data_IF_870031264123
#
_entry.id   IF_870031264123
#
_cell.length_a   1.000
_cell.length_b   1.000
_cell.length_c   1.000
_cell.angle_alpha   90.00
_cell.angle_beta   90.00
_cell.angle_gamma   90.00
#
_symmetry.space_group_name_H-M   'P 1'
#
loop_
_entity.id
_entity.type
_entity.pdbx_description
1 polymer ?
#
# COMPACT_ATOMS: atom_id res chain seq x y z
N UNK A 1 -16.76 -55.71 75.03
CA UNK A 1 -16.72 -54.55 74.57
C UNK A 1 -16.02 -54.34 73.23
N UNK A 2 -16.23 -54.55 72.05
CA UNK A 2 -14.32 -54.54 71.04
C UNK A 2 -14.58 -52.93 70.51
N UNK A 3 -13.78 -52.23 70.76
CA UNK A 3 -13.89 -50.67 70.62
C UNK A 3 -13.11 -50.58 68.85
N UNK A 4 -14.46 -50.45 68.26
CA UNK A 4 -13.56 -50.29 67.11
C UNK A 4 -13.19 -48.45 66.64
N UNK A 5 -11.44 -48.96 66.45
CA UNK A 5 -10.96 -47.72 66.48
C UNK A 5 -11.35 -47.11 64.58
N UNK A 6 -11.81 -46.39 64.97
CA UNK A 6 -11.85 -45.81 63.50
C UNK A 6 -10.84 -45.28 63.08
N UNK A 7 -10.38 -46.04 62.22
CA UNK A 7 -8.90 -45.28 61.71
C UNK A 7 -9.44 -43.75 60.28
N UNK A 8 -9.57 -42.83 61.21
CA UNK A 8 -9.13 -41.70 60.41
C UNK A 8 -8.36 -41.65 59.77
N UNK A 9 -8.57 -41.83 58.44
CA UNK A 9 -7.31 -41.78 57.36
C UNK A 9 -7.65 -40.48 56.82
N UNK A 10 -7.23 -39.18 58.00
CA UNK A 10 -7.02 -38.06 57.85
C UNK A 10 -5.94 -37.73 56.34
N UNK A 11 -5.48 -38.61 56.63
CA UNK A 11 -4.07 -38.17 55.39
C UNK A 11 -4.29 -38.34 54.35
N UNK A 12 -5.04 -39.97 53.74
CA UNK A 12 -5.70 -39.91 52.89
C UNK A 12 -6.61 -38.47 52.01
N UNK A 13 -7.39 -38.10 52.98
CA UNK A 13 -8.14 -36.74 52.61
C UNK A 13 -7.07 -35.80 52.17
N UNK A 14 -6.03 -35.33 53.20
CA UNK A 14 -5.03 -34.31 52.92
C UNK A 14 -4.56 -34.67 51.32
N UNK A 15 -4.24 -35.92 51.40
CA UNK A 15 -3.61 -36.02 49.85
C UNK A 15 -4.22 -35.89 48.52
N UNK A 16 -5.72 -36.37 48.69
CA UNK A 16 -6.35 -35.76 47.67
C UNK A 16 -6.56 -34.04 47.28
N UNK A 17 -6.88 -33.90 48.69
CA UNK A 17 -7.25 -32.29 48.36
C UNK A 17 -6.16 -31.84 47.86
N UNK A 18 -4.80 -31.58 48.52
CA UNK A 18 -3.48 -31.20 48.17
C UNK A 18 -3.01 -31.50 46.53
N UNK A 19 -3.78 -32.70 46.23
CA UNK A 19 -4.12 -32.96 44.93
C UNK A 19 -4.58 -32.22 43.78
N UNK A 20 -6.07 -32.30 44.30
CA UNK A 20 -6.97 -31.35 43.57
C UNK A 20 -6.34 -30.08 43.25
N UNK A 21 -6.03 -29.61 44.66
CA UNK A 21 -5.65 -27.93 44.41
C UNK A 21 -4.29 -27.70 43.84
N UNK A 22 -3.35 -28.78 43.74
CA UNK A 22 -2.27 -28.04 42.56
C UNK A 22 -2.88 -28.30 41.11
N UNK A 23 -3.61 -29.58 40.84
CA UNK A 23 -4.43 -29.64 39.54
C UNK A 23 -5.10 -28.37 39.25
N UNK A 24 -6.12 -27.51 39.93
CA UNK A 24 -6.43 -26.33 39.96
C UNK A 24 -5.35 -25.34 39.45
N UNK A 25 -4.40 -25.36 40.42
CA UNK A 25 -3.28 -24.37 40.69
C UNK A 25 -2.73 -24.21 38.80
N UNK A 26 -2.35 -25.67 38.43
CA UNK A 26 -1.95 -26.11 37.24
C UNK A 26 -2.50 -25.44 35.78
N UNK A 27 -3.91 -25.68 36.48
CA UNK A 27 -4.90 -25.62 35.50
C UNK A 27 -4.75 -24.11 34.84
N UNK A 28 -5.11 -23.36 35.94
CA UNK A 28 -5.15 -21.60 36.16
C UNK A 28 -3.57 -21.16 35.23
N UNK A 29 -1.97 -21.65 35.53
CA UNK A 29 -1.37 -21.27 35.23
C UNK A 29 -1.26 -21.89 33.52
N UNK A 30 -1.54 -22.48 33.49
CA UNK A 30 -1.63 -22.79 31.43
C UNK A 30 -2.58 -22.13 31.02
N UNK A 31 -3.68 -21.24 31.77
CA UNK A 31 -4.67 -20.83 30.61
C UNK A 31 -4.20 -19.45 30.68
N UNK A 32 -3.62 -18.76 31.68
CA UNK A 32 -2.39 -17.41 31.38
C UNK A 32 -1.64 -17.52 31.01
N UNK A 33 -0.96 -18.15 30.86
CA UNK A 33 -0.07 -18.58 29.88
C UNK A 33 -0.14 -18.35 28.93
N UNK A 34 -1.56 -18.97 28.17
CA UNK A 34 -2.15 -19.08 26.57
C UNK A 34 -2.76 -17.74 26.64
N UNK A 35 -3.41 -17.18 27.17
CA UNK A 35 -3.57 -15.55 27.35
C UNK A 35 -1.98 -14.84 26.98
N UNK A 36 -1.45 -15.12 28.06
CA UNK A 36 -0.49 -13.99 27.46
C UNK A 36 0.70 -13.76 25.76
N UNK A 37 0.26 -15.56 25.33
CA UNK A 37 1.22 -16.03 24.33
C UNK A 37 0.50 -15.70 23.07
N UNK A 38 -1.15 -15.45 23.08
CA UNK A 38 -2.21 -15.15 22.43
C UNK A 38 -1.80 -13.37 22.04
N UNK A 39 -1.98 -13.04 23.53
CA UNK A 39 -1.87 -11.38 23.22
C UNK A 39 -0.71 -10.90 22.74
N UNK A 40 0.22 -11.06 22.96
CA UNK A 40 1.63 -11.20 22.23
C UNK A 40 1.86 -11.04 20.97
N UNK A 41 1.10 -12.63 20.37
CA UNK A 41 1.25 -12.78 19.07
C UNK A 41 0.45 -11.54 18.53
N UNK A 42 -1.03 -11.41 18.75
CA UNK A 42 -1.82 -10.51 18.55
C UNK A 42 -1.18 -9.11 18.50
N UNK A 43 -0.29 -9.10 19.42
CA UNK A 43 0.17 -7.43 19.37
C UNK A 43 1.47 -7.29 18.55
N UNK A 44 1.91 -8.04 18.10
CA UNK A 44 3.24 -8.39 17.29
C UNK A 44 2.30 -8.42 15.92
N UNK A 45 1.53 -8.72 15.34
CA UNK A 45 0.45 -8.81 14.22
C UNK A 45 0.08 -7.26 14.03
N UNK A 46 -0.44 -6.76 15.03
CA UNK A 46 -0.95 -5.61 15.11
C UNK A 46 0.09 -4.83 14.49
N UNK A 47 1.42 -4.53 15.49
CA UNK A 47 2.38 -3.62 15.01
C UNK A 47 3.56 -3.94 13.50
N UNK A 48 3.19 -4.98 13.29
CA UNK A 48 3.81 -5.40 11.78
C UNK A 48 2.61 -4.87 10.80
N UNK A 49 1.18 -5.07 10.66
CA UNK A 49 0.39 -4.49 10.16
C UNK A 49 0.43 -2.77 10.03
N UNK A 50 0.75 -2.43 11.56
CA UNK A 50 1.14 -0.80 11.30
C UNK A 50 1.89 -0.53 10.66
N UNK A 51 3.44 -0.64 10.26
CA UNK A 51 4.11 -0.87 9.81
C UNK A 51 4.19 -0.66 8.30
N UNK A 52 3.62 -1.87 7.90
CA UNK A 52 3.50 -1.67 6.31
C UNK A 52 2.51 -0.64 5.79
N UNK A 53 1.21 -0.47 6.61
CA UNK A 53 0.42 0.50 6.35
C UNK A 53 0.91 1.79 6.51
N UNK A 54 2.30 2.22 7.17
CA UNK A 54 2.63 3.07 7.49
C UNK A 54 3.52 3.53 5.79
N UNK A 55 4.39 2.31 5.63
CA UNK A 55 5.38 2.71 4.52
C UNK A 55 4.28 2.73 3.37
N UNK A 56 2.97 1.82 3.24
CA UNK A 56 2.34 2.35 1.81
C UNK A 56 1.66 3.83 1.94
N UNK A 57 1.54 4.37 3.36
CA UNK A 57 0.95 5.65 3.12
C UNK A 57 1.52 6.44 2.61
N UNK A 58 3.13 6.85 3.27
CA UNK A 58 4.24 6.87 3.02
C UNK A 58 5.03 7.27 1.20
N UNK A 59 4.78 6.15 0.68
CA UNK A 59 4.59 5.94 -0.70
C UNK A 59 3.51 6.30 -1.56
N UNK A 60 2.46 6.31 -1.09
CA UNK A 60 1.10 6.63 -1.89
C UNK A 60 0.70 8.50 -1.44
N UNK A 61 1.45 8.61 -0.54
CA UNK A 61 1.11 10.73 0.01
C UNK A 61 2.06 11.58 -0.48
N UNK A 62 3.71 10.54 -0.44
CA UNK A 62 4.69 11.56 -0.67
C UNK A 62 5.24 11.48 -1.72
N UNK A 63 5.87 9.96 -1.74
CA UNK A 63 7.02 9.60 -2.79
C UNK A 63 6.50 9.57 -4.57
N UNK A 64 5.13 8.95 -3.75
CA UNK A 64 4.42 8.78 -5.75
C UNK A 64 4.33 9.57 -6.46
N UNK A 65 3.20 9.88 -6.05
CA UNK A 65 2.38 11.22 -6.38
C UNK A 65 3.68 12.49 -6.81
N UNK A 66 4.27 12.78 -6.12
CA UNK A 66 5.01 14.28 -5.93
C UNK A 66 6.30 13.98 -6.45
N UNK A 67 6.85 13.07 -6.20
CA UNK A 67 7.89 12.51 -7.02
C UNK A 67 8.71 11.90 -8.13
N UNK A 68 7.38 10.65 -7.78
CA UNK A 68 8.04 9.56 -9.03
C UNK A 68 6.44 10.02 -10.41
N UNK A 69 5.23 10.46 -9.96
CA UNK A 69 4.53 10.53 -11.14
C UNK A 69 5.36 11.89 -12.00
N UNK A 70 5.35 13.07 -11.48
CA UNK A 70 5.50 13.89 -12.29
C UNK A 70 7.01 13.62 -13.23
N UNK A 71 8.14 12.89 -12.39
CA UNK A 71 9.00 12.55 -13.44
C UNK A 71 8.82 11.44 -14.61
N UNK A 72 7.75 10.30 -14.04
CA UNK A 72 7.09 9.64 -15.21
C UNK A 72 6.20 10.74 -16.50
N UNK A 73 5.88 11.43 -16.24
CA UNK A 73 4.72 12.55 -17.04
C UNK A 73 6.02 13.84 -18.10
N UNK A 74 6.74 13.86 -17.06
CA UNK A 74 7.79 14.47 -17.99
C UNK A 74 8.81 13.79 -18.67
N UNK A 75 8.71 12.39 -18.32
CA UNK A 75 9.80 11.25 -18.92
C UNK A 75 9.24 11.13 -20.47
N UNK A 76 7.98 10.86 -20.17
CA UNK A 76 7.27 10.19 -21.51
C UNK A 76 7.17 11.78 -22.41
N UNK A 77 7.34 12.89 -21.97
CA UNK A 77 6.72 14.17 -23.02
C UNK A 77 7.99 14.20 -23.56
N UNK A 78 8.97 14.12 -22.93
CA UNK A 78 11.04 14.25 -23.45
C UNK A 78 11.63 13.45 -23.93
N UNK A 79 11.10 11.92 -24.17
CA UNK A 79 11.32 10.64 -24.75
C UNK A 79 10.37 10.78 -26.24
N UNK A 80 11.12 10.48 -27.17
CA UNK A 80 9.99 9.89 -28.71
C UNK A 80 9.36 8.60 -28.19
N UNK A 81 10.03 7.28 -27.79
CA UNK A 81 9.46 6.12 -27.47
C UNK A 81 9.25 5.78 -25.90
N UNK A 82 8.32 5.02 -25.36
CA UNK A 82 8.15 4.80 -24.52
C UNK A 82 9.06 3.94 -23.67
N UNK A 83 9.95 3.13 -24.27
CA UNK A 83 10.86 2.57 -23.62
C UNK A 83 11.88 3.45 -23.18
N UNK A 84 12.43 4.28 -24.66
CA UNK A 84 13.68 4.87 -23.67
C UNK A 84 13.18 6.03 -22.35
N UNK A 85 11.97 6.43 -22.48
CA UNK A 85 11.15 7.13 -21.31
C UNK A 85 11.09 6.02 -19.95
N UNK A 86 10.78 4.65 -19.69
CA UNK A 86 11.30 4.07 -18.76
C UNK A 86 12.59 3.59 -18.23
N UNK A 87 13.54 3.62 -19.19
CA UNK A 87 14.69 3.64 -18.91
C UNK A 87 15.46 4.79 -18.30
N UNK A 88 15.28 6.22 -18.76
CA UNK A 88 15.67 7.62 -18.01
C UNK A 88 15.25 7.38 -16.81
N UNK A 89 13.72 6.99 -16.54
CA UNK A 89 12.76 7.19 -15.11
C UNK A 89 13.37 6.27 -14.22
N UNK A 90 14.14 4.89 -14.96
CA UNK A 90 14.60 3.73 -13.64
C UNK A 90 15.97 4.10 -13.32
N UNK A 91 16.44 5.07 -14.02
CA UNK A 91 17.94 5.39 -14.13
C UNK A 91 17.89 6.93 -12.94
N UNK A 92 16.71 7.49 -13.11
CA UNK A 92 17.05 8.36 -11.95
C UNK A 92 16.49 8.55 -10.18
N UNK A 93 15.89 7.23 -9.94
CA UNK A 93 16.04 6.81 -8.62
C UNK A 93 16.36 5.53 -8.41
N UNK A 94 17.77 5.24 -8.52
CA UNK A 94 18.88 3.82 -8.02
C UNK A 94 18.59 4.09 -6.21
N UNK A 95 18.63 4.74 -5.84
CA UNK A 95 18.48 4.66 -4.12
C UNK A 95 17.09 3.86 -4.12
N UNK A 96 16.34 4.34 -4.31
CA UNK A 96 15.18 3.07 -3.96
C UNK A 96 14.89 2.38 -5.05
N UNK A 97 16.09 1.95 -5.72
CA UNK A 97 15.53 0.31 -6.82
C UNK A 97 14.46 0.97 -7.93
N UNK A 98 14.10 1.99 -8.20
CA UNK A 98 13.04 2.21 -9.38
C UNK A 98 12.87 1.25 -10.17
N UNK A 99 11.41 0.25 -10.71
CA UNK A 99 12.17 -0.38 -11.99
C UNK A 99 10.67 -0.40 -12.61
N UNK A 100 10.44 -0.03 -13.76
CA UNK A 100 9.89 -0.16 -14.84
C UNK A 100 9.56 -0.88 -15.53
N UNK A 101 8.86 -1.94 -15.47
CA UNK A 101 9.43 -3.14 -16.66
C UNK A 101 9.30 -2.25 -17.89
N UNK A 102 9.91 -3.14 -18.74
CA UNK A 102 9.47 -2.70 -20.53
C UNK A 102 8.28 -2.62 -21.18
N UNK A 103 7.77 -3.89 -20.54
CA UNK A 103 6.75 -4.33 -21.30
C UNK A 103 5.61 -3.62 -20.94
N UNK A 104 5.56 -2.89 -20.41
CA UNK A 104 4.31 -2.03 -19.56
C UNK A 104 4.49 -0.34 -19.91
N UNK A 105 5.28 -0.54 -20.49
CA UNK A 105 5.84 1.28 -20.89
C UNK A 105 5.15 1.85 -21.55
N UNK A 106 3.92 1.27 -23.14
CA UNK A 106 3.30 1.69 -23.78
C UNK A 106 2.01 1.83 -23.15
N UNK A 107 1.96 0.94 -22.01
CA UNK A 107 0.63 1.16 -21.50
C UNK A 107 0.49 2.17 -20.54
N UNK A 108 1.69 2.00 -19.37
CA UNK A 108 1.74 3.58 -18.48
C UNK A 108 1.97 4.59 -19.60
N UNK A 109 2.20 4.88 -20.44
CA UNK A 109 2.43 6.07 -21.15
C UNK A 109 1.08 6.60 -21.70
N UNK A 110 -0.15 5.26 -21.88
CA UNK A 110 -1.63 5.48 -22.28
C UNK A 110 -2.03 6.28 -20.94
N UNK A 111 -1.68 5.53 -19.44
CA UNK A 111 -2.48 5.48 -18.34
C UNK A 111 -2.04 7.03 -17.95
N UNK A 112 -0.89 8.10 -18.21
CA UNK A 112 -0.59 9.14 -17.75
C UNK A 112 -1.43 10.34 -19.12
N UNK A 113 -1.34 9.50 -20.14
CA UNK A 113 -1.52 10.98 -21.19
C UNK A 113 -2.91 10.75 -21.71
N UNK A 114 -3.86 9.91 -22.13
CA UNK A 114 -5.29 9.39 -21.62
C UNK A 114 -6.15 8.81 -20.91
N UNK A 115 -7.34 9.25 -21.23
CA UNK A 115 -8.17 8.48 -20.20
C UNK A 115 -8.17 6.69 -20.25
N UNK A 116 -8.96 6.51 -19.57
CA UNK A 116 -9.30 4.68 -19.17
C UNK A 116 -9.83 4.05 -20.70
N UNK A 117 -10.85 4.75 -21.29
CA UNK A 117 -11.23 3.86 -22.22
C UNK A 117 -10.52 3.78 -23.57
N UNK A 118 -9.13 4.72 -23.70
CA UNK A 118 -8.42 4.90 -25.14
C UNK A 118 -7.14 3.80 -24.55
N UNK A 119 -7.47 3.56 -22.97
CA UNK A 119 -5.84 2.04 -23.01
C UNK A 119 -5.42 1.07 -23.93
N UNK A 120 -5.85 1.45 -25.60
CA UNK A 120 -5.05 0.08 -26.15
C UNK A 120 -3.91 -0.75 -25.65
N UNK A 121 -3.05 0.08 -25.29
CA UNK A 121 -1.73 -1.25 -25.29
C UNK A 121 -2.00 -1.91 -23.20
N UNK A 122 -2.86 -1.27 -22.86
CA UNK A 122 -3.24 -2.20 -21.30
C UNK A 122 -3.60 -3.56 -21.38
N UNK A 123 -3.31 -4.67 -20.95
CA UNK A 123 -4.12 -5.94 -20.99
C UNK A 123 -5.31 -5.52 -19.25
N UNK A 124 -6.12 -6.39 -19.66
CA UNK A 124 -7.34 -6.46 -18.79
C UNK A 124 -7.16 -6.24 -17.29
N UNK A 125 -5.81 -7.46 -17.12
CA UNK A 125 -5.28 -6.91 -15.44
C UNK A 125 -4.90 -5.35 -15.13
N UNK A 126 -3.86 -4.84 -15.92
CA UNK A 126 -3.28 -3.76 -15.85
C UNK A 126 -4.13 -2.74 -15.56
N UNK A 127 -5.93 -2.87 -15.79
CA UNK A 127 -6.85 -1.61 -15.96
C UNK A 127 -7.42 -2.14 -14.80
N UNK A 128 -7.71 -2.87 -13.92
CA UNK A 128 -8.26 -3.58 -13.04
C UNK A 128 -7.72 -3.41 -11.79
N UNK A 129 -8.55 -2.47 -10.46
CA UNK A 129 -7.50 -2.54 -9.40
C UNK A 129 -7.07 -3.54 -8.58
N UNK A 130 -7.99 -4.49 -9.15
CA UNK A 130 -7.71 -6.19 -8.53
C UNK A 130 -6.00 -6.72 -8.34
N UNK A 131 -5.07 -7.09 -7.46
CA UNK A 131 -4.12 -7.39 -7.39
C UNK A 131 -2.84 -6.34 -8.44
N UNK A 132 -2.84 -5.47 -7.36
CA UNK A 132 -1.64 -4.52 -8.00
C UNK A 132 -0.31 -5.35 -8.30
N UNK A 133 -0.17 -5.97 -7.22
CA UNK A 133 1.58 -6.71 -7.27
C UNK A 133 1.77 -7.98 -8.75
N UNK A 134 0.71 -8.44 -8.91
CA UNK A 134 0.43 -9.48 -10.21
C UNK A 134 0.30 -8.38 -11.23
N UNK A 135 0.18 -6.90 -11.40
CA UNK A 135 -0.11 -6.44 -12.92
C UNK A 135 0.83 -4.77 -12.22
N UNK A 136 1.92 -4.76 -11.90
CA UNK A 136 2.05 -3.40 -11.04
C UNK A 136 2.76 -2.62 -12.72
N UNK A 137 2.47 -1.45 -12.58
CA UNK A 137 3.13 -0.30 -13.52
C UNK A 137 4.56 -0.07 -13.31
N UNK A 138 4.76 0.15 -12.03
CA UNK A 138 6.33 0.23 -11.56
C UNK A 138 6.59 -0.77 -10.12
N UNK A 139 7.68 -0.18 -9.49
CA UNK A 139 7.98 -1.32 -8.28
C UNK A 139 9.15 -0.07 -7.66
N UNK A 140 9.05 -0.32 -6.59
CA UNK A 140 9.89 0.67 -5.83
C UNK A 140 10.26 0.20 -4.50
N UNK A 141 11.45 0.12 -3.55
CA UNK A 141 11.92 -0.63 -2.60
C UNK A 141 11.96 0.66 -1.45
N UNK A 142 11.57 0.59 -0.53
CA UNK A 142 11.67 1.43 0.59
C UNK A 142 12.34 0.48 2.07
N UNK A 143 13.44 0.94 1.79
CA UNK A 143 14.99 0.78 3.12
C UNK A 143 14.17 0.57 4.53
N UNK A 144 14.31 -0.23 5.21
CA UNK A 144 14.17 -0.23 6.16
C UNK A 144 15.14 -0.29 6.96
N UNK A 145 14.92 0.14 8.52
CA UNK A 145 16.37 0.65 9.49
C UNK A 145 17.58 -0.40 9.34
N UNK A 146 18.71 0.10 8.77
CA UNK A 146 20.20 -1.05 8.49
C UNK A 146 20.13 -2.36 8.89
N UNK A 147 19.01 -2.91 9.93
CA UNK A 147 19.16 -4.20 10.32
C UNK A 147 17.79 -4.55 10.49
N UNK A 148 16.59 -3.93 9.72
CA UNK A 148 15.51 -4.39 9.45
C UNK A 148 15.16 -4.09 8.20
N UNK A 149 14.71 -5.64 7.56
CA UNK A 149 14.12 -5.81 5.88
C UNK A 149 13.17 -4.22 5.44
N UNK A 150 13.35 -4.09 4.36
CA UNK A 150 12.45 -3.20 3.62
C UNK A 150 10.70 -3.63 3.54
N UNK A 151 10.59 -2.77 2.62
CA UNK A 151 8.88 -3.03 2.13
C UNK A 151 9.35 -2.29 0.32
N UNK A 152 8.65 -3.37 -0.33
CA UNK A 152 8.55 -3.54 -1.85
C UNK A 152 7.39 -2.92 -1.69
N UNK A 153 7.34 -1.97 -2.80
CA UNK A 153 5.73 -1.44 -3.11
C UNK A 153 5.82 -1.15 -4.60
N UNK A 154 4.21 -1.73 -4.68
CA UNK A 154 3.83 -2.16 -5.90
C UNK A 154 2.63 -0.76 -6.22
N UNK A 155 3.11 -0.17 -7.51
CA UNK A 155 2.26 1.32 -8.01
C UNK A 155 1.05 0.64 -9.49
N UNK A 156 0.06 0.97 -9.69
CA UNK A 156 -0.81 1.02 -10.54
C UNK A 156 -1.78 1.90 -10.56
N UNK A 157 -1.40 2.57 -12.02
CA UNK A 157 -2.95 3.60 -12.36
C UNK A 157 -3.80 3.25 -12.66
N UNK A 158 -5.24 2.72 -12.23
CA UNK A 158 -6.40 2.43 -12.53
C UNK A 158 -7.42 3.42 -12.95
N UNK A 159 -6.84 4.58 -13.04
CA UNK A 159 -7.82 5.26 -13.75
C UNK A 159 -7.00 6.31 -13.69
N UNK A 160 -7.68 7.45 -14.85
CA UNK A 160 -6.87 8.49 -15.51
C UNK A 160 -7.88 9.92 -16.38
N UNK A 161 -8.00 10.94 -15.78
CA UNK A 161 -9.19 11.88 -16.16
C UNK A 161 -8.38 12.52 -16.36
N UNK A 162 -7.69 12.95 -18.27
CA UNK A 162 -6.86 13.67 -18.45
C UNK A 162 -7.47 15.58 -18.19
N UNK A 163 -6.50 16.41 -17.86
CA UNK A 163 -6.37 18.00 -17.26
C UNK A 163 -6.66 18.80 -18.97
N UNK A 164 -7.05 20.21 -19.10
CA UNK A 164 -7.16 20.75 -20.02
C UNK A 164 -5.90 22.01 -19.69
N UNK A 165 -5.38 21.52 -20.63
CA UNK A 165 -4.22 22.91 -20.60
C UNK A 165 -5.06 24.06 -21.85
N UNK A 166 -6.41 24.40 -21.48
CA UNK A 166 -6.49 24.99 -23.11
C UNK A 166 -5.53 26.42 -23.02
N UNK A 167 -4.50 26.77 -24.31
CA UNK A 167 -3.53 27.82 -24.66
C UNK A 167 -4.72 28.60 -25.09
N UNK A 168 -5.64 27.90 -25.92
CA UNK A 168 -6.28 28.91 -26.74
C UNK A 168 -7.25 30.03 -26.06
N UNK A 169 -7.51 30.08 -24.90
CA UNK A 169 -7.95 31.22 -24.02
C UNK A 169 -9.15 31.57 -24.27
N UNK A 170 -10.14 30.30 -24.61
CA UNK A 170 -11.68 30.46 -24.99
C UNK A 170 -12.41 29.65 -23.91
N UNK A 171 -12.24 29.59 -23.01
CA UNK A 171 -13.31 28.40 -22.69
C UNK A 171 -14.98 28.64 -22.70
N UNK A 172 -15.52 28.47 -23.89
CA UNK A 172 -17.04 29.14 -24.10
C UNK A 172 -17.94 28.58 -23.40
N UNK A 173 -18.15 27.27 -22.38
CA UNK A 173 -18.24 26.60 -21.44
C UNK A 173 -18.79 26.99 -20.25
N UNK A 174 -18.67 28.24 -19.77
CA UNK A 174 -18.89 29.51 -18.45
C UNK A 174 -19.79 29.90 -18.48
N UNK A 175 -20.46 30.61 -19.95
CA UNK A 175 -21.54 31.52 -19.80
C UNK A 175 -21.08 32.80 -19.49
N UNK A 176 -19.49 33.42 -19.53
CA UNK A 176 -19.26 34.31 -19.30
C UNK A 176 -19.19 34.78 -20.59
N UNK A 177 -20.12 35.88 -21.04
CA UNK A 177 -20.26 36.29 -22.65
C UNK A 177 -18.95 36.94 -22.85
N UNK A 178 -18.73 37.62 -24.29
CA UNK A 178 -17.76 38.03 -24.83
C UNK A 178 -17.14 39.37 -24.13
N UNK A 179 -15.43 38.49 -23.31
CA UNK A 179 -14.56 39.27 -22.74
C UNK A 179 -14.04 40.14 -23.62
N UNK A 180 -13.94 41.63 -23.12
CA UNK A 180 -13.48 42.89 -24.19
C UNK A 180 -12.21 42.33 -24.23
N UNK A 181 -11.65 42.86 -25.44
CA UNK A 181 -10.16 42.36 -25.81
C UNK A 181 -9.03 42.99 -24.74
N UNK A 182 -9.47 43.63 -24.00
CA UNK A 182 -8.35 44.10 -23.18
C UNK A 182 -8.30 43.94 -21.68
N UNK A 183 -8.86 42.70 -21.16
CA UNK A 183 -7.93 41.54 -20.45
C UNK A 183 -7.49 40.19 -20.02
N UNK A 184 -6.59 40.22 -19.92
CA UNK A 184 -5.24 38.98 -19.97
C UNK A 184 -6.47 37.62 -19.84
N UNK A 185 -6.87 36.87 -20.88
CA UNK A 185 -7.19 35.65 -20.62
C UNK A 185 -7.00 34.70 -19.31
N UNK A 186 -7.58 34.63 -18.50
CA UNK A 186 -6.65 33.59 -17.23
C UNK A 186 -7.03 32.21 -18.00
N UNK A 187 -5.83 31.59 -18.42
CA UNK A 187 -5.95 30.15 -18.68
C UNK A 187 -6.56 29.25 -17.49
N UNK A 188 -7.42 29.23 -17.46
CA UNK A 188 -8.37 27.68 -16.49
C UNK A 188 -7.31 26.78 -16.88
N UNK A 189 -6.19 26.39 -16.18
CA UNK A 189 -6.31 24.94 -15.82
C UNK A 189 -6.80 24.04 -14.92
N UNK A 190 -7.15 23.41 -15.94
CA UNK A 190 -7.81 21.90 -15.14
C UNK A 190 -6.69 20.91 -15.11
N UNK A 191 -6.51 20.32 -13.65
CA UNK A 191 -5.22 19.39 -13.48
C UNK A 191 -5.92 18.10 -13.46
N UNK A 192 -4.85 17.05 -14.08
CA UNK A 192 -5.28 15.73 -14.77
C UNK A 192 -5.58 15.08 -13.23
N UNK A 193 -6.58 14.56 -13.07
CA UNK A 193 -6.74 13.88 -12.21
C UNK A 193 -6.28 12.11 -12.48
N UNK A 194 -5.54 11.39 -11.28
CA UNK A 194 -5.11 10.34 -11.46
C UNK A 194 -5.49 9.31 -10.10
N UNK A 195 -6.23 8.36 -10.97
CA UNK A 195 -6.28 7.03 -9.45
C UNK A 195 -5.59 6.21 -9.86
N UNK A 196 -4.47 6.12 -8.45
CA UNK A 196 -3.87 5.04 -8.44
C UNK A 196 -3.95 3.92 -7.15
N UNK A 197 -3.40 2.91 -7.13
CA UNK A 197 -3.22 1.91 -6.20
C UNK A 197 -2.16 1.62 -5.84
N UNK A 198 -1.56 1.43 -4.50
CA UNK A 198 -0.13 1.27 -3.86
C UNK A 198 -0.84 0.15 -2.68
N UNK A 199 0.32 -0.62 -3.77
CA UNK A 199 0.78 -2.09 -2.16
C UNK A 199 1.89 -2.50 -1.85
N UNK A 200 1.83 -1.70 -0.51
CA UNK A 200 3.36 -2.26 0.32
C UNK A 200 3.27 -3.73 1.05
N UNK A 201 4.65 -4.30 0.47
CA UNK A 201 4.64 -5.83 1.57
C UNK A 201 5.85 -5.50 2.10
N UNK A 202 6.10 -6.32 3.23
CA UNK A 202 7.42 -6.50 3.88
C UNK A 202 8.41 -7.63 2.95
N UNK A 203 9.45 -7.42 2.76
CA UNK A 203 10.30 -8.17 1.90
C UNK A 203 10.57 -9.75 2.56
N UNK A 204 10.55 -9.64 3.93
CA UNK A 204 11.05 -10.69 4.63
C UNK A 204 9.44 -11.66 4.87
N UNK A 205 8.48 -10.87 5.16
CA UNK A 205 7.02 -11.72 5.33
C UNK A 205 6.58 -11.29 4.28
N UNK A 206 5.46 -11.11 3.41
CA UNK A 206 4.53 -11.24 2.39
C UNK A 206 3.64 -11.05 2.54
N UNK A 207 3.15 -11.67 3.68
CA UNK A 207 1.86 -11.62 3.80
C UNK A 207 1.59 -10.70 4.90
N UNK A 208 2.49 -9.47 5.58
CA UNK A 208 2.51 -8.55 5.78
C UNK A 208 2.22 -7.21 4.76
N UNK A 209 0.97 -6.49 4.14
CA UNK A 209 0.60 -6.20 3.45
C UNK A 209 -0.49 -4.75 3.79
N UNK A 210 -0.11 -4.34 3.18
CA UNK A 210 -0.95 -3.00 2.88
C UNK A 210 -1.53 -2.46 1.98
N UNK A 211 -2.77 -2.01 1.26
CA UNK A 211 -3.18 -1.17 -0.15
C UNK A 211 -4.40 -0.61 0.66
N UNK A 212 -3.37 0.52 -0.98
CA UNK A 212 -4.42 1.74 -0.58
C UNK A 212 -4.76 2.65 -1.95
N UNK A 213 -5.79 3.11 -2.06
CA UNK A 213 -6.22 3.87 -3.26
C UNK A 213 -6.14 5.32 -3.31
N UNK A 214 -5.47 6.23 -4.04
CA UNK A 214 -5.22 7.57 -3.92
C UNK A 214 -5.71 8.08 -5.12
N UNK A 215 -6.61 9.23 -5.21
CA UNK A 215 -6.84 10.27 -5.97
C UNK A 215 -6.21 11.51 -5.96
N UNK A 216 -5.41 11.83 -6.84
CA UNK A 216 -4.27 12.67 -6.80
C UNK A 216 -4.41 13.43 -7.60
N UNK A 217 -4.62 14.92 -7.88
CA UNK A 217 -5.02 15.95 -8.78
C UNK A 217 -3.03 16.53 -9.24
N UNK A 218 -2.52 16.67 -10.26
CA UNK A 218 -1.44 16.93 -11.03
C UNK A 218 -2.11 17.91 -12.26
#
# INVERSE_FOLDING_TARGET
MCKVHGLNNERGVALVTALMLTLIALTITISLLYMVMAGTKMSGAQKRYKTSREASYAAATELYPKDILPSIITGFMNHTTATAATQAINGQYPGIGLSIPSAVSQCLKQKVTTDQANWSACSAASKSAADTKNSPDLTFYLRGESTKPGFTIYTKIIDTVPGMSDTSGVSLDSGMGVVASNVNPTVFHQPSLYTFEVQGEREDNPTEKAIMEVLYAY
#
